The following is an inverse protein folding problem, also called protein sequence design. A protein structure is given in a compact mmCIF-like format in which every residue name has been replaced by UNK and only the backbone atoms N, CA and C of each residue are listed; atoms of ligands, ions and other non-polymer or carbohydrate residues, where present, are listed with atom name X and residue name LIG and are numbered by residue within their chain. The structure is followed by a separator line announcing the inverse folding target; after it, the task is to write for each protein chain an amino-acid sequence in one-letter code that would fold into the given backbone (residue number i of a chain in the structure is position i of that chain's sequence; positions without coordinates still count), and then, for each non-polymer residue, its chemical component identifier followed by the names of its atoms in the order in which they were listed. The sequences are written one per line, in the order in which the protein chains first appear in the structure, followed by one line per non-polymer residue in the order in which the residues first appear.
data_IF_394387400208
#
_entry.id   IF_394387400208
#
_cell.length_a   1.000
_cell.length_b   1.000
_cell.length_c   1.000
_cell.angle_alpha   90.00
_cell.angle_beta   90.00
_cell.angle_gamma   90.00
#
_symmetry.space_group_name_H-M   'P 1'
#
loop_
_entity.id
_entity.type
_entity.pdbx_description
1 polymer ?
#
# COMPACT_ATOMS: atom_id res chain seq x y z
N UNK A 1 1.13 18.91 16.77
CA UNK A 1 2.35 19.29 15.26
C UNK A 1 2.23 20.31 15.20
N UNK A 2 3.49 20.95 14.24
CA UNK A 2 3.66 22.78 14.28
C UNK A 2 3.88 22.13 12.83
N UNK A 3 3.20 23.09 12.02
CA UNK A 3 3.10 23.34 10.45
C UNK A 3 4.52 24.08 10.22
N UNK A 4 5.34 23.52 9.73
CA UNK A 4 6.79 24.12 8.70
C UNK A 4 6.01 24.86 7.86
N UNK A 5 6.78 26.06 7.68
CA UNK A 5 6.68 26.48 6.12
C UNK A 5 6.22 26.37 5.11
N UNK A 6 7.40 24.91 4.93
CA UNK A 6 7.33 24.44 3.61
C UNK A 6 5.99 23.76 3.23
N UNK A 7 5.65 23.19 4.53
CA UNK A 7 4.28 22.01 4.40
C UNK A 7 3.03 23.20 4.48
N UNK A 8 2.72 24.49 5.02
CA UNK A 8 2.13 25.69 4.55
C UNK A 8 1.85 25.81 3.34
N UNK A 9 3.42 26.09 2.33
CA UNK A 9 2.88 25.71 0.87
C UNK A 9 2.69 24.97 0.35
N UNK A 10 2.65 23.81 0.94
CA UNK A 10 2.43 22.69 0.32
C UNK A 10 0.23 23.03 0.64
N UNK A 11 -0.05 22.93 1.48
CA UNK A 11 -1.45 22.99 1.65
C UNK A 11 -1.93 24.29 0.88
N UNK A 12 -1.30 25.28 0.55
CA UNK A 12 -1.75 26.20 -0.15
C UNK A 12 -1.75 25.75 -1.57
N UNK A 13 -0.58 25.25 -2.21
CA UNK A 13 -0.81 24.74 -4.07
C UNK A 13 -1.74 23.84 -4.00
N UNK A 14 -1.93 22.52 -2.85
CA UNK A 14 -3.30 21.41 -3.09
C UNK A 14 -4.41 22.59 -3.18
N UNK A 15 -4.83 23.24 -2.41
CA UNK A 15 -6.12 24.08 -2.37
C UNK A 15 -6.37 24.70 -3.65
N UNK A 16 -5.18 25.24 -4.11
CA UNK A 16 -5.35 25.50 -5.54
C UNK A 16 -5.71 24.81 -6.75
N UNK A 17 -5.50 23.71 -6.20
CA UNK A 17 -6.23 22.60 -7.51
C UNK A 17 -6.97 21.90 -6.93
N UNK A 18 -7.56 21.85 -6.28
CA UNK A 18 -8.79 20.70 -5.52
C UNK A 18 -10.21 21.37 -6.36
N UNK A 19 -10.78 20.71 -6.16
CA UNK A 19 -12.44 21.21 -6.94
C UNK A 19 -12.97 21.93 -5.75
N UNK A 20 -14.27 23.09 -6.03
CA UNK A 20 -14.69 23.78 -5.25
C UNK A 20 -15.15 23.63 -3.95
N UNK A 21 -15.82 22.28 -4.06
CA UNK A 21 -16.59 21.43 -2.66
C UNK A 21 -15.32 21.36 -1.84
N UNK A 22 -14.02 21.03 -1.95
CA UNK A 22 -13.26 20.43 -1.10
C UNK A 22 -12.58 21.55 -0.75
N UNK A 23 -12.41 22.96 -1.12
CA UNK A 23 -11.57 24.11 -0.83
C UNK A 23 -11.85 24.92 0.63
N UNK A 24 -13.16 24.23 1.27
CA UNK A 24 -13.28 24.67 2.70
C UNK A 24 -12.96 23.73 4.12
N UNK A 25 -12.32 22.24 3.19
CA UNK A 25 -11.64 21.51 4.42
C UNK A 25 -10.01 21.54 4.03
N UNK A 26 -9.65 22.01 2.82
CA UNK A 26 -8.34 22.65 2.76
C UNK A 26 -7.29 23.67 3.47
N UNK A 27 -7.95 23.56 4.79
CA UNK A 27 -7.65 25.08 5.92
C UNK A 27 -6.92 24.42 7.19
N UNK A 28 -5.51 25.34 7.31
CA UNK A 28 -4.96 24.74 8.18
C UNK A 28 -5.98 24.76 9.57
N UNK A 29 -6.67 25.33 9.88
CA UNK A 29 -7.47 25.82 11.11
C UNK A 29 -7.91 24.08 11.25
N UNK A 30 -8.05 23.53 10.26
CA UNK A 30 -8.97 22.21 10.95
C UNK A 30 -7.81 20.91 10.99
N UNK A 31 -8.24 20.33 12.07
CA UNK A 31 -7.46 19.31 12.48
C UNK A 31 -7.24 18.44 11.68
N UNK A 32 -8.48 17.90 11.10
CA UNK A 32 -8.87 16.60 10.31
C UNK A 32 -8.22 17.19 8.69
N UNK A 33 -7.95 18.19 8.18
CA UNK A 33 -7.34 18.04 7.35
C UNK A 33 -6.24 16.97 7.05
N UNK A 34 -5.28 16.48 7.37
CA UNK A 34 -4.49 15.55 6.47
C UNK A 34 -5.23 14.09 6.74
N UNK A 35 -6.47 13.54 7.09
CA UNK A 35 -7.79 12.24 6.83
C UNK A 35 -8.07 12.76 5.67
N UNK A 36 -8.70 13.93 5.68
CA UNK A 36 -9.48 14.51 4.00
C UNK A 36 -9.11 14.08 2.80
N UNK A 37 -7.44 14.72 3.15
CA UNK A 37 -6.36 15.08 2.19
C UNK A 37 -6.21 13.02 1.81
N UNK A 38 -6.27 12.84 2.96
CA UNK A 38 -5.63 10.83 2.99
C UNK A 38 -7.28 10.41 1.89
N UNK A 39 -8.36 10.85 2.35
CA UNK A 39 -9.48 10.55 1.53
C UNK A 39 -9.70 10.82 0.00
N UNK A 40 -9.47 12.22 -0.08
CA UNK A 40 -9.03 12.71 -1.55
C UNK A 40 -8.09 12.05 -1.91
N UNK A 41 -6.39 11.74 -1.72
CA UNK A 41 -6.06 11.17 -2.12
C UNK A 41 -6.47 9.91 -3.14
N UNK A 42 -7.19 9.15 -2.73
CA UNK A 42 -7.89 8.17 -2.79
C UNK A 42 -8.81 8.41 -3.75
N UNK A 43 -9.80 9.30 -4.12
CA UNK A 43 -10.60 9.97 -5.24
C UNK A 43 -9.97 10.03 -6.23
N UNK A 44 -8.99 11.40 -5.79
CA UNK A 44 -8.72 11.95 -7.27
C UNK A 44 -8.02 10.90 -8.31
N UNK A 45 -8.02 11.82 -9.23
CA UNK A 45 -7.24 11.00 -10.57
C UNK A 45 -6.05 12.48 -10.85
N UNK A 46 -5.95 13.00 -10.43
CA UNK A 46 -4.40 14.66 -10.87
C UNK A 46 -3.61 13.66 -10.00
N UNK A 47 -2.31 13.38 -10.86
CA UNK A 47 -1.11 13.12 -10.60
C UNK A 47 -0.15 13.86 -9.79
N UNK A 48 -0.70 15.47 -10.12
CA UNK A 48 -0.02 16.60 -9.29
C UNK A 48 -0.34 16.59 -7.64
N UNK A 49 -1.56 16.60 -7.75
CA UNK A 49 -2.17 16.94 -6.54
C UNK A 49 -2.24 15.07 -5.76
N UNK A 50 -2.14 14.45 -6.45
CA UNK A 50 -1.52 12.94 -5.15
C UNK A 50 0.22 12.81 -4.84
N UNK A 51 1.19 13.77 -5.63
CA UNK A 51 2.40 14.04 -5.49
C UNK A 51 2.88 15.00 -4.29
N UNK A 52 1.23 16.08 -4.08
CA UNK A 52 2.09 17.16 -3.39
C UNK A 52 0.81 16.71 -1.75
N UNK A 53 0.40 15.82 -1.94
CA UNK A 53 -0.40 15.34 -0.60
C UNK A 53 0.30 14.41 -0.34
N UNK A 54 1.34 13.23 -0.94
CA UNK A 54 1.85 12.71 -0.62
C UNK A 54 3.23 13.08 0.27
N UNK A 55 4.27 14.07 -0.55
CA UNK A 55 4.71 14.54 -0.12
C UNK A 55 4.39 15.84 1.38
N UNK A 56 3.41 16.54 1.65
CA UNK A 56 3.04 17.05 2.52
C UNK A 56 2.85 15.97 3.69
N UNK A 57 2.09 14.64 3.33
CA UNK A 57 1.50 13.41 4.67
C UNK A 57 3.23 13.09 5.35
N UNK A 58 4.22 12.79 4.21
CA UNK A 58 5.60 12.15 4.31
C UNK A 58 6.29 13.26 5.47
N UNK A 59 6.01 14.76 4.87
CA UNK A 59 6.65 15.46 6.29
C UNK A 59 5.91 15.48 7.43
N UNK A 60 4.81 15.34 7.86
CA UNK A 60 3.74 15.55 9.08
C UNK A 60 4.14 14.00 9.71
N UNK A 61 4.08 13.00 9.21
CA UNK A 61 4.99 11.71 9.62
C UNK A 61 4.48 9.86 9.06
N UNK A 62 4.95 9.84 9.70
CA UNK A 62 5.23 8.25 9.25
C UNK A 62 3.46 8.01 9.33
N UNK A 63 3.06 8.29 10.40
CA UNK A 63 1.73 7.55 10.61
C UNK A 63 0.71 8.45 9.38
N UNK A 64 0.78 9.63 8.77
CA UNK A 64 0.21 9.58 8.16
C UNK A 64 0.16 9.23 6.22
N UNK A 65 1.62 9.27 6.44
CA UNK A 65 1.83 8.04 4.81
C UNK A 65 1.24 6.97 4.97
N UNK A 66 1.08 6.52 6.37
CA UNK A 66 0.77 4.66 6.26
C UNK A 66 -0.46 5.00 5.43
N UNK A 67 -1.26 5.91 5.89
CA UNK A 67 -3.12 6.34 5.06
C UNK A 67 -2.73 5.86 3.93
N UNK A 68 -1.79 6.50 3.11
CA UNK A 68 -2.00 6.26 2.14
C UNK A 68 -1.40 4.82 0.79
N UNK A 69 -1.20 4.44 1.52
CA UNK A 69 -0.70 2.88 1.31
C UNK A 69 -0.95 2.20 2.46
N UNK A 70 -2.05 1.68 2.34
CA UNK A 70 -2.12 0.02 3.20
C UNK A 70 -1.16 -0.60 3.25
N UNK A 71 -0.48 -0.30 4.06
CA UNK A 71 0.99 -1.36 4.37
C UNK A 71 0.12 -3.23 3.82
N UNK A 72 0.61 -3.59 2.54
CA UNK A 72 0.32 -5.14 2.76
C UNK A 72 0.59 -5.82 3.81
N UNK A 73 0.87 -5.27 4.88
CA UNK A 73 1.13 -6.25 5.78
C UNK A 73 -0.32 -6.73 6.45
N UNK A 74 -1.63 -6.58 5.92
CA UNK A 74 -2.79 -6.84 6.60
C UNK A 74 -3.15 -7.33 5.25
N UNK A 75 -2.99 -7.97 3.80
CA UNK A 75 -3.54 -8.41 2.83
C UNK A 75 -3.41 -10.36 3.59
N UNK A 76 -4.04 -10.36 4.56
CA UNK A 76 -3.88 -11.81 5.20
C UNK A 76 -6.09 -11.94 4.72
N UNK A 77 -5.11 -13.11 3.40
CA UNK A 77 -6.11 -14.33 2.99
C UNK A 77 -7.14 -13.30 2.11
N UNK A 78 -7.22 -12.60 0.97
CA UNK A 78 -7.45 -12.61 -0.44
C UNK A 78 -6.60 -12.13 -1.23
N UNK A 79 -5.30 -13.06 -1.89
CA UNK A 79 -5.24 -12.35 -2.78
C UNK A 79 -5.60 -13.57 -4.15
N UNK A 80 -6.23 -13.53 -5.04
CA UNK A 80 -5.84 -14.37 -5.89
C UNK A 80 -4.64 -15.18 -6.56
N UNK A 81 -4.38 -15.87 -6.40
CA UNK A 81 -2.82 -16.78 -6.77
C UNK A 81 -2.53 -15.68 -7.70
N UNK A 82 -1.85 -15.19 -7.78
CA UNK A 82 -0.93 -14.49 -8.58
C UNK A 82 0.23 -15.36 -8.95
N UNK A 83 0.75 -16.27 -9.69
CA UNK A 83 1.80 -17.36 -9.37
C UNK A 83 3.13 -16.64 -9.79
N UNK A 84 4.02 -16.49 -8.87
CA UNK A 84 5.60 -15.94 -8.76
C UNK A 84 5.82 -16.05 -9.94
N UNK A 85 6.45 -15.10 -10.76
CA UNK A 85 7.12 -15.34 -12.15
C UNK A 85 8.78 -15.54 -11.84
N UNK A 86 8.98 -16.63 -12.25
CA UNK A 86 11.01 -16.95 -12.38
C UNK A 86 11.27 -16.69 -13.51
N UNK A 87 12.47 -16.12 -13.42
CA UNK A 87 12.94 -15.60 -14.65
C UNK A 87 14.26 -16.92 -14.84
N UNK A 88 13.55 -18.05 -15.96
CA UNK A 88 15.16 -18.68 -16.47
C UNK A 88 15.89 -18.47 -18.03
N UNK A 89 16.98 -18.72 -17.56
CA UNK A 89 18.02 -18.25 -18.33
C UNK A 89 18.28 -19.41 -18.88
N UNK A 90 18.11 -19.82 -20.48
CA UNK A 90 18.13 -21.40 -21.17
C UNK A 90 18.89 -20.40 -22.64
N UNK A 91 20.20 -21.14 -22.65
CA UNK A 91 21.45 -20.97 -23.89
C UNK A 91 21.35 -19.24 -24.64
N UNK A 92 21.08 -18.61 -23.91
CA UNK A 92 21.08 -16.98 -24.16
C UNK A 92 19.90 -16.55 -23.98
N UNK A 93 18.37 -17.01 -23.92
CA UNK A 93 17.02 -16.80 -23.76
C UNK A 93 16.40 -16.69 -22.62
N UNK A 94 16.23 -15.44 -22.34
CA UNK A 94 15.54 -15.18 -21.34
C UNK A 94 13.79 -15.46 -21.17
N UNK A 95 13.31 -16.54 -20.25
CA UNK A 95 11.93 -16.77 -20.26
C UNK A 95 12.04 -16.71 -19.31
N UNK A 96 10.38 -16.32 -19.09
CA UNK A 96 9.46 -16.04 -17.72
C UNK A 96 8.82 -17.20 -17.61
N UNK A 97 8.67 -17.87 -16.53
CA UNK A 97 8.14 -18.83 -16.18
C UNK A 97 7.33 -19.17 -14.82
N UNK A 98 6.10 -19.39 -14.93
CA UNK A 98 5.29 -19.28 -13.34
C UNK A 98 5.97 -20.21 -12.66
N UNK A 99 6.51 -19.91 -10.86
CA UNK A 99 7.30 -20.44 -9.90
C UNK A 99 6.37 -21.94 -9.78
N UNK A 100 6.78 -23.19 -9.31
CA UNK A 100 6.01 -24.27 -9.31
C UNK A 100 5.41 -24.42 -7.47
N UNK A 101 3.79 -24.15 -8.12
CA UNK A 101 3.09 -23.89 -6.40
C UNK A 101 4.12 -24.97 -5.27
N UNK A 102 4.42 -23.91 -4.52
CA UNK A 102 5.03 -25.16 -3.46
C UNK A 102 4.04 -26.45 -2.63
N UNK A 103 5.36 -27.61 -2.85
CA UNK A 103 4.73 -28.89 -2.42
C UNK A 103 4.44 -28.83 -0.89
N UNK A 104 2.62 -29.07 -1.11
CA UNK A 104 1.86 -29.47 0.39
C UNK A 104 3.26 -30.31 1.15
N UNK A 105 3.87 -29.35 2.53
CA UNK A 105 4.25 -30.86 2.91
C UNK A 105 3.56 -31.73 3.48
N UNK A 106 3.36 -32.70 3.03
CA UNK A 106 2.74 -33.60 3.74
C UNK A 106 3.60 -34.31 4.40
N UNK A 107 3.12 -34.09 6.13
CA UNK A 107 3.68 -34.98 6.83
C UNK A 107 3.87 -36.52 6.92
N UNK A 108 4.04 -37.08 6.92
CA UNK A 108 4.66 -38.44 6.91
C UNK A 108 3.75 -38.93 8.60
N UNK A 109 2.99 -39.72 7.96
CA UNK A 109 1.92 -40.19 9.19
C UNK A 109 2.68 -40.99 10.09
N UNK A 110 2.93 -40.80 11.46
CA UNK A 110 3.68 -42.32 12.50
C UNK A 110 2.64 -43.36 12.57
N UNK A 111 3.54 -44.15 12.03
CA UNK A 111 2.80 -45.19 12.26
C UNK A 111 3.27 -45.97 13.51
N UNK A 112 2.12 -46.97 14.44
CA UNK A 112 3.12 -47.53 15.53
C UNK A 112 1.98 -48.99 15.23
N UNK A 113 3.18 -50.11 15.09
CA UNK A 113 2.67 -51.46 15.07
C UNK A 113 1.71 -51.83 14.14
N UNK A 114 1.81 -51.19 12.72
CA UNK A 114 1.19 -51.25 11.72
C UNK A 114 -0.14 -50.90 11.46
N UNK A 115 -0.51 -49.90 12.25
CA UNK A 115 -1.48 -48.60 12.16
C UNK A 115 -1.22 -47.43 12.40
N UNK A 116 -1.76 -46.49 11.63
CA UNK A 116 -1.63 -45.06 11.70
C UNK A 116 -1.79 -44.42 13.04
N UNK A 117 -1.07 -44.10 13.41
CA UNK A 117 -1.56 -43.08 15.38
C UNK A 117 -2.19 -41.59 14.29
N UNK A 118 -3.13 -41.79 14.54
CA UNK A 118 -3.54 -40.06 14.20
C UNK A 118 -3.39 -39.21 15.71
N UNK A 119 -2.75 -38.16 15.70
CA UNK A 119 -2.32 -37.26 17.27
C UNK A 119 -3.86 -36.95 17.40
#
# INVERSE_FOLDING_TARGET
MQYTRPMIDLVYEVRRRVDADMKPSVKLANPDLLKELATYYQATKDTITKTLIKELLTMAGDEWAALLFPKPEQAEYTAPDTPRQIVKVYRGQTMLIDAPSQPQEHKPGRMYRGQPVSD
#
